data_IF_070081202781
#
_entry.id   IF_070081202781
#
_cell.length_a   1.000
_cell.length_b   1.000
_cell.length_c   1.000
_cell.angle_alpha   90.00
_cell.angle_beta   90.00
_cell.angle_gamma   90.00
#
_symmetry.space_group_name_H-M   'P 1'
#
loop_
_entity.id
_entity.type
_entity.pdbx_description
1 polymer ?
#
# COMPACT_ATOMS: atom_id res chain seq x y z
N UNK A 1 -15.04 21.49 -19.67
CA UNK A 1 -13.90 20.67 -18.92
C UNK A 1 -13.49 20.53 -17.58
N UNK A 2 -14.29 21.84 -16.53
CA UNK A 2 -13.56 22.30 -15.12
C UNK A 2 -13.70 20.81 -14.32
N UNK A 3 -15.26 20.12 -14.70
CA UNK A 3 -16.32 19.25 -13.92
C UNK A 3 -14.93 18.48 -13.69
N UNK A 4 -14.27 17.82 -14.36
CA UNK A 4 -13.39 16.44 -14.60
C UNK A 4 -12.86 16.45 -13.81
N UNK A 5 -11.87 17.44 -13.80
CA UNK A 5 -10.56 17.71 -12.77
C UNK A 5 -11.10 18.01 -11.45
N UNK A 6 -12.16 18.55 -11.26
CA UNK A 6 -12.91 18.43 -9.58
C UNK A 6 -12.72 17.01 -9.19
N UNK A 7 -13.02 16.58 -9.53
CA UNK A 7 -13.19 14.89 -8.74
C UNK A 7 -11.81 14.12 -8.69
N UNK A 8 -10.97 14.62 -9.73
CA UNK A 8 -9.54 14.15 -9.18
C UNK A 8 -9.39 14.62 -7.95
N UNK A 9 -9.37 16.18 -7.75
CA UNK A 9 -8.99 16.23 -6.06
C UNK A 9 -9.62 15.78 -4.75
N UNK A 10 -11.45 15.76 -5.44
CA UNK A 10 -11.85 14.96 -4.20
C UNK A 10 -11.38 13.57 -4.00
N UNK A 11 -10.70 13.25 -4.55
CA UNK A 11 -10.36 11.34 -4.68
C UNK A 11 -8.72 11.85 -3.42
N UNK A 12 -7.75 12.83 -4.03
CA UNK A 12 -6.55 12.98 -4.02
C UNK A 12 -6.83 13.54 -2.20
N UNK A 13 -7.67 14.62 -1.95
CA UNK A 13 -7.62 15.40 -0.83
C UNK A 13 -8.07 13.88 0.31
N UNK A 14 -8.92 12.95 -0.27
CA UNK A 14 -8.91 11.72 0.60
C UNK A 14 -8.12 10.91 0.84
N UNK A 15 -7.28 10.94 -0.58
CA UNK A 15 -6.44 9.68 0.03
C UNK A 15 -5.04 10.49 0.86
N UNK A 16 -4.62 12.27 0.82
CA UNK A 16 -3.86 12.51 1.50
C UNK A 16 -4.41 12.62 2.68
N UNK A 17 -5.51 12.92 3.12
CA UNK A 17 -5.61 12.94 4.86
C UNK A 17 -5.87 11.51 5.27
N UNK A 18 -6.09 10.72 4.57
CA UNK A 18 -5.60 9.37 4.79
C UNK A 18 -4.10 8.87 5.25
N UNK A 19 -3.40 9.68 4.36
CA UNK A 19 -1.81 9.69 4.35
C UNK A 19 -1.05 8.56 3.58
N UNK A 20 -2.02 8.09 2.17
CA UNK A 20 -1.57 6.84 1.20
C UNK A 20 -0.99 7.66 -0.12
N UNK A 21 -1.12 8.83 -0.03
CA UNK A 21 -0.55 9.69 -0.90
C UNK A 21 -0.25 10.81 -0.68
N UNK A 22 1.14 11.07 -1.64
CA UNK A 22 1.42 12.66 -0.99
C UNK A 22 2.20 13.13 -2.60
N UNK A 23 2.02 14.51 -2.54
CA UNK A 23 2.36 15.54 -3.71
C UNK A 23 3.95 15.43 -3.98
N UNK A 24 4.58 15.23 -4.63
CA UNK A 24 5.61 15.32 -5.33
C UNK A 24 6.04 16.83 -6.15
N UNK A 25 5.32 16.73 -6.88
CA UNK A 25 5.54 17.66 -7.74
C UNK A 25 3.89 18.42 -8.22
N UNK A 26 4.00 19.31 -9.15
CA UNK A 26 2.71 19.99 -9.82
C UNK A 26 1.80 18.77 -10.89
N UNK A 27 1.14 18.04 -10.76
CA UNK A 27 0.19 16.98 -11.96
C UNK A 27 1.01 15.60 -10.83
N UNK A 28 1.86 15.76 -10.10
CA UNK A 28 2.04 14.26 -9.99
C UNK A 28 2.23 14.15 -8.28
N UNK A 29 1.76 12.91 -8.29
CA UNK A 29 1.55 12.14 -6.58
C UNK A 29 2.07 11.58 -6.79
N UNK A 30 3.18 10.85 -5.81
CA UNK A 30 3.44 9.51 -5.12
C UNK A 30 2.38 8.98 -4.37
N UNK A 31 2.45 7.31 -4.71
CA UNK A 31 1.43 6.68 -4.08
C UNK A 31 2.55 6.08 -2.86
N UNK A 32 1.79 6.22 -1.52
CA UNK A 32 2.18 5.99 -0.28
C UNK A 32 1.92 4.98 0.40
N UNK A 33 0.15 4.56 -0.37
CA UNK A 33 -0.38 2.86 -0.13
C UNK A 33 0.73 1.67 -0.56
N UNK A 34 1.40 1.31 0.14
CA UNK A 34 1.55 -0.10 1.21
C UNK A 34 1.51 0.71 2.52
N UNK A 35 1.55 -0.15 4.09
CA UNK A 35 1.85 0.46 4.72
C UNK A 35 3.11 0.86 5.41
N UNK A 36 3.72 2.07 6.00
CA UNK A 36 4.76 2.21 6.14
C UNK A 36 5.77 1.44 6.82
N UNK A 37 6.11 -0.02 6.45
CA UNK A 37 6.10 -1.42 7.25
C UNK A 37 6.69 -2.51 6.75
N UNK A 38 5.77 -2.58 5.36
CA UNK A 38 5.64 -3.58 4.73
C UNK A 38 6.05 -3.23 3.07
N UNK A 39 7.31 -3.29 2.43
CA UNK A 39 7.61 -3.92 1.58
C UNK A 39 6.34 -4.60 1.11
N UNK A 40 6.03 -4.89 0.08
CA UNK A 40 4.80 -5.86 0.21
C UNK A 40 5.67 -7.36 -0.52
N UNK A 41 6.80 -7.29 -1.00
CA UNK A 41 7.97 -8.40 -1.54
C UNK A 41 8.75 -9.07 0.26
N UNK A 42 8.66 -7.91 1.80
CA UNK A 42 9.36 -8.44 2.97
C UNK A 42 8.02 -9.22 3.02
N UNK A 43 6.81 -8.22 2.98
CA UNK A 43 5.85 -8.86 3.94
C UNK A 43 5.20 -10.24 3.28
N UNK A 44 5.24 -10.42 1.65
CA UNK A 44 5.14 -11.77 1.30
C UNK A 44 6.24 -12.64 1.41
N UNK A 45 7.76 -12.05 1.88
CA UNK A 45 8.86 -13.20 2.30
C UNK A 45 8.47 -13.37 3.57
N UNK A 46 7.91 -12.73 4.92
CA UNK A 46 7.80 -12.94 6.40
C UNK A 46 6.27 -13.36 6.15
N UNK A 47 5.50 -13.77 5.37
CA UNK A 47 4.27 -14.45 5.34
C UNK A 47 4.72 -16.05 4.66
N UNK A 48 5.36 -15.76 3.63
CA UNK A 48 6.20 -17.33 3.20
C UNK A 48 6.90 -17.69 4.25
N UNK A 49 7.73 -17.13 5.09
CA UNK A 49 8.48 -17.51 6.43
C UNK A 49 7.70 -18.40 7.25
N UNK A 50 6.25 -17.63 7.49
CA UNK A 50 5.37 -18.26 8.90
C UNK A 50 4.66 -19.38 7.80
N UNK A 51 4.18 -19.31 6.42
CA UNK A 51 4.00 -20.29 6.38
C UNK A 51 4.84 -21.86 6.00
N UNK A 52 5.92 -22.07 5.95
CA UNK A 52 6.81 -22.94 6.04
C UNK A 52 7.24 -23.43 7.28
N UNK A 53 7.09 -22.81 8.24
CA UNK A 53 6.95 -22.95 9.84
C UNK A 53 5.85 -23.91 10.43
N UNK A 54 4.59 -23.20 9.75
CA UNK A 54 3.23 -24.03 10.31
C UNK A 54 3.13 -25.69 9.18
N UNK A 55 3.79 -25.29 8.46
CA UNK A 55 3.55 -26.63 7.80
C UNK A 55 4.83 -27.89 8.43
N UNK A 56 5.87 -27.43 8.52
CA UNK A 56 6.77 -27.93 9.36
C UNK A 56 6.48 -28.69 10.43
N UNK A 57 5.34 -27.93 11.66
CA UNK A 57 5.24 -28.44 12.55
C UNK A 57 3.78 -29.02 12.09
N UNK A 58 2.92 -29.43 10.92
CA UNK A 58 2.27 -30.04 10.52
C UNK A 58 2.36 -31.91 10.66
N UNK A 59 3.93 -31.11 9.27
CA UNK A 59 4.94 -32.94 8.93
C UNK A 59 4.98 -33.84 10.25
N UNK A 60 5.60 -32.86 11.59
CA UNK A 60 6.13 -33.31 12.92
C UNK A 60 4.87 -34.17 13.79
N UNK A 61 3.47 -33.73 13.16
CA UNK A 61 2.32 -33.96 14.06
C UNK A 61 1.90 -35.66 13.63
#
# INVERSE_FOLDING_TARGET
ATKQKRRIYDITNVLEGIGLIEKQSKNTIRWKGAISGDNTVEAYERLHRAQAQLQELEDES
#
